data_IF_858946013679
#
_entry.id   IF_858946013679
#
_cell.length_a   1.000
_cell.length_b   1.000
_cell.length_c   1.000
_cell.angle_alpha   90.00
_cell.angle_beta   90.00
_cell.angle_gamma   90.00
#
_symmetry.space_group_name_H-M   'P 1'
#
loop_
_entity.id
_entity.type
_entity.pdbx_description
1 polymer ?
#
# COMPACT_ATOMS: atom_id res chain seq x y z
N UNK A 1 -31.65 -49.18 54.25
CA UNK A 1 -30.46 -48.89 55.19
C UNK A 1 -29.73 -48.61 53.41
N UNK A 2 -29.37 -47.63 52.95
CA UNK A 2 -28.28 -47.01 52.12
C UNK A 2 -28.03 -47.55 50.60
N UNK A 3 -28.71 -47.10 49.71
CA UNK A 3 -28.38 -47.47 48.15
C UNK A 3 -26.74 -46.67 48.06
N UNK A 4 -25.60 -47.78 47.43
CA UNK A 4 -24.61 -47.22 46.91
C UNK A 4 -24.87 -46.83 45.54
N UNK A 5 -24.67 -45.44 45.00
CA UNK A 5 -24.05 -44.91 43.96
C UNK A 5 -23.22 -44.36 43.75
N UNK A 6 -22.92 -45.32 42.71
CA UNK A 6 -21.36 -44.45 42.22
C UNK A 6 -20.95 -43.79 41.55
N UNK A 7 -20.06 -42.73 41.77
CA UNK A 7 -19.38 -41.53 41.29
C UNK A 7 -18.81 -41.60 40.20
N UNK A 8 -19.51 -41.36 39.05
CA UNK A 8 -18.66 -40.97 37.44
C UNK A 8 -18.52 -39.64 37.50
N UNK A 9 -17.72 -39.06 37.17
CA UNK A 9 -17.36 -37.56 36.80
C UNK A 9 -18.17 -37.38 34.84
N UNK A 10 -18.49 -36.20 35.39
CA UNK A 10 -19.25 -35.86 33.94
C UNK A 10 -18.17 -34.75 33.02
N UNK A 11 -17.46 -34.97 31.80
CA UNK A 11 -16.94 -34.54 30.94
C UNK A 11 -17.60 -33.52 30.40
N UNK A 12 -17.52 -32.22 30.95
CA UNK A 12 -18.28 -31.12 29.66
C UNK A 12 -17.42 -30.27 28.68
N UNK A 13 -17.49 -30.85 27.59
CA UNK A 13 -16.96 -30.63 26.19
C UNK A 13 -17.60 -29.37 25.80
N UNK A 14 -17.03 -28.00 26.06
CA UNK A 14 -16.67 -26.30 26.14
C UNK A 14 -16.89 -26.53 24.41
N UNK A 15 -18.33 -26.55 23.36
CA UNK A 15 -17.69 -26.75 22.03
C UNK A 15 -17.89 -24.84 22.04
N UNK A 16 -17.37 -24.37 22.05
CA UNK A 16 -17.00 -22.24 21.24
C UNK A 16 -17.35 -22.71 19.59
N UNK A 17 -18.69 -22.85 19.45
CA UNK A 17 -19.25 -22.60 17.96
C UNK A 17 -18.77 -20.93 18.39
N UNK A 18 -18.32 -20.98 16.98
CA UNK A 18 -18.21 -19.39 16.27
C UNK A 18 -19.17 -19.40 15.37
N UNK A 19 -19.74 -18.70 15.84
CA UNK A 19 -20.76 -17.93 15.28
C UNK A 19 -20.53 -17.36 13.85
N UNK A 20 -20.29 -17.50 12.41
CA UNK A 20 -20.22 -17.03 11.57
C UNK A 20 -21.75 -16.69 11.18
N UNK A 21 -22.10 -15.58 11.74
CA UNK A 21 -23.51 -14.78 11.71
C UNK A 21 -22.72 -14.82 9.59
N UNK A 22 -23.66 -15.44 9.25
CA UNK A 22 -23.76 -14.73 7.91
C UNK A 22 -25.18 -13.91 7.14
N UNK A 23 -25.08 -13.00 8.17
CA UNK A 23 -25.28 -11.84 7.38
C UNK A 23 -25.36 -11.51 5.84
N UNK A 24 -25.97 -12.02 5.20
CA UNK A 24 -26.33 -12.22 3.56
C UNK A 24 -26.88 -10.61 3.10
N UNK A 25 -26.35 -9.71 3.41
CA UNK A 25 -26.37 -8.27 2.94
C UNK A 25 -25.26 -8.05 2.12
N UNK A 26 -25.39 -7.24 1.30
CA UNK A 26 -24.66 -6.60 -0.13
C UNK A 26 -22.95 -6.13 0.55
N UNK A 27 -23.08 -5.36 1.75
CA UNK A 27 -21.60 -5.16 2.46
C UNK A 27 -20.91 -6.35 2.48
N UNK A 28 -22.19 -7.52 3.34
CA UNK A 28 -20.57 -8.89 3.87
C UNK A 28 -20.70 -9.72 2.62
N UNK A 29 -20.97 -9.24 1.47
CA UNK A 29 -20.60 -10.10 -0.11
C UNK A 29 -19.27 -9.39 -0.40
N UNK A 30 -19.03 -8.07 -0.14
CA UNK A 30 -18.25 -7.10 -0.71
C UNK A 30 -16.86 -7.22 -0.03
N UNK A 31 -17.03 -7.35 1.46
CA UNK A 31 -16.00 -7.67 2.15
C UNK A 31 -15.23 -8.76 2.34
N UNK A 32 -16.07 -9.96 1.44
CA UNK A 32 -15.70 -11.09 1.36
C UNK A 32 -14.72 -10.98 0.01
N UNK A 33 -14.89 -10.13 -1.26
CA UNK A 33 -14.29 -10.61 -2.20
C UNK A 33 -13.15 -9.19 -2.05
N UNK A 34 -12.97 -8.22 -1.83
CA UNK A 34 -11.71 -7.39 -1.14
C UNK A 34 -10.42 -7.90 -0.66
N UNK A 35 -10.55 -8.99 -0.18
CA UNK A 35 -9.45 -9.16 0.43
C UNK A 35 -8.55 -10.47 -0.40
N UNK A 36 -7.36 -9.77 -0.57
CA UNK A 36 -6.34 -10.26 -1.79
C UNK A 36 -4.94 -9.12 -1.70
N UNK A 37 -4.56 -9.70 -2.81
CA UNK A 37 -3.00 -8.67 -3.26
C UNK A 37 -3.62 -8.12 -4.98
N UNK A 38 -3.53 -6.79 -4.98
CA UNK A 38 -4.15 -6.39 -5.84
C UNK A 38 -3.42 -4.90 -6.49
N UNK A 39 -3.00 -4.87 -7.84
CA UNK A 39 -1.39 -4.38 -8.26
C UNK A 39 -2.65 -3.32 -9.18
N UNK A 40 -1.61 -1.83 -8.77
CA UNK A 40 -2.90 -0.81 -9.82
C UNK A 40 -1.89 -0.76 -11.21
N UNK A 41 -2.15 0.10 -11.55
CA UNK A 41 -1.24 0.66 -12.85
C UNK A 41 -0.71 2.28 -12.55
N UNK A 42 0.32 1.98 -13.63
CA UNK A 42 1.59 3.38 -13.34
C UNK A 42 0.88 4.59 -13.48
N UNK A 43 1.19 5.41 -12.25
CA UNK A 43 0.76 6.51 -12.11
C UNK A 43 1.85 7.77 -11.66
N UNK A 44 1.55 8.76 -12.19
CA UNK A 44 2.57 9.94 -12.21
C UNK A 44 2.06 10.35 -10.40
N UNK A 45 3.66 10.45 -9.76
CA UNK A 45 3.76 10.96 -8.61
C UNK A 45 4.38 12.22 -9.16
N UNK A 46 4.03 13.70 -9.23
CA UNK A 46 4.58 15.45 -8.96
C UNK A 46 4.08 15.82 -7.71
N UNK A 47 5.20 16.82 -7.01
CA UNK A 47 4.93 17.94 -6.01
C UNK A 47 5.09 18.63 -6.25
N UNK A 48 4.72 18.87 -7.84
CA UNK A 48 5.54 20.61 -8.22
C UNK A 48 7.02 21.02 -7.98
N UNK A 49 7.90 20.03 -7.36
CA UNK A 49 9.40 19.95 -6.96
C UNK A 49 10.41 19.43 -8.56
N UNK A 50 11.29 19.66 -8.28
CA UNK A 50 12.27 19.15 -9.32
C UNK A 50 12.22 17.88 -10.01
N UNK A 51 11.29 16.85 -9.26
CA UNK A 51 11.15 15.24 -9.39
C UNK A 51 10.24 15.26 -10.32
N UNK A 52 10.15 14.24 -11.13
CA UNK A 52 9.49 13.81 -12.25
C UNK A 52 9.07 12.21 -11.84
N UNK A 53 8.64 11.71 -11.21
CA UNK A 53 8.33 10.22 -10.27
C UNK A 53 7.39 8.87 -11.23
N UNK A 54 7.13 8.10 -11.15
CA UNK A 54 5.88 7.04 -11.09
C UNK A 54 6.05 5.98 -10.36
N UNK A 55 4.95 5.59 -10.12
CA UNK A 55 4.53 4.76 -9.23
C UNK A 55 3.61 3.44 -9.37
N UNK A 56 3.59 1.83 -9.51
CA UNK A 56 3.24 1.13 -9.45
C UNK A 56 2.36 0.73 -7.64
N UNK A 57 1.49 0.89 -7.47
CA UNK A 57 0.92 0.04 -6.01
C UNK A 57 0.60 -1.16 -6.46
N UNK A 58 0.91 -1.62 -4.82
CA UNK A 58 -0.17 -2.85 -4.81
C UNK A 58 -0.42 -2.72 -3.13
N UNK A 59 -1.60 -3.49 -3.52
CA UNK A 59 -2.46 -3.65 -1.97
C UNK A 59 -2.37 -4.67 -1.44
N UNK A 60 -2.40 -4.56 -0.21
CA UNK A 60 -2.78 -6.06 0.29
C UNK A 60 -3.74 -6.14 1.09
N UNK A 61 -4.86 -6.62 1.00
CA UNK A 61 -6.09 -6.18 1.94
C UNK A 61 -6.11 -7.56 2.73
N UNK A 62 -5.93 -7.55 4.38
CA UNK A 62 -6.35 -8.14 4.91
C UNK A 62 -7.94 -8.80 5.33
N UNK A 63 -8.10 -9.87 5.56
CA UNK A 63 -9.43 -10.42 5.64
C UNK A 63 -10.20 -9.50 6.72
N UNK A 64 -11.69 -9.03 6.66
CA UNK A 64 -12.50 -8.03 7.27
C UNK A 64 -12.51 -8.68 8.88
N UNK A 65 -12.99 -7.99 9.57
CA UNK A 65 -13.42 -8.70 10.89
C UNK A 65 -14.61 -7.39 11.30
N UNK A 66 -15.50 -7.74 12.19
CA UNK A 66 -16.70 -7.41 12.52
C UNK A 66 -16.26 -6.23 13.45
N UNK A 67 -16.42 -5.28 13.64
CA UNK A 67 -16.27 -4.29 14.62
C UNK A 67 -17.25 -4.32 15.72
N UNK A 68 -17.45 -3.70 17.01
CA UNK A 68 -18.33 -3.36 18.16
C UNK A 68 -19.73 -2.67 17.39
N UNK A 69 -19.75 -1.89 16.61
CA UNK A 69 -20.44 -1.24 15.91
C UNK A 69 -20.84 -1.61 14.66
N UNK A 70 -20.72 -2.68 14.21
CA UNK A 70 -21.43 -3.73 12.69
C UNK A 70 -20.86 -3.15 11.99
N UNK A 71 -19.43 -2.31 11.80
CA UNK A 71 -18.37 -2.37 10.39
C UNK A 71 -17.70 -3.51 10.76
N UNK A 72 -17.32 -3.67 8.94
CA UNK A 72 -16.39 -4.84 8.68
C UNK A 72 -15.08 -3.85 8.35
N UNK A 73 -13.89 -4.30 9.29
CA UNK A 73 -12.95 -3.91 8.81
C UNK A 73 -11.61 -4.25 8.66
N UNK A 74 -10.58 -4.23 7.59
CA UNK A 74 -9.38 -4.70 7.69
C UNK A 74 -8.25 -4.13 7.81
N UNK A 75 -7.12 -4.98 7.62
CA UNK A 75 -5.73 -4.39 7.62
C UNK A 75 -5.32 -4.15 6.31
N UNK A 76 -4.92 -2.94 6.04
CA UNK A 76 -3.97 -2.91 4.63
C UNK A 76 -2.74 -2.68 4.45
N UNK A 77 -1.86 -3.39 3.58
CA UNK A 77 -0.58 -2.90 3.62
C UNK A 77 -0.04 -2.31 2.29
N UNK A 78 0.18 -0.95 1.54
CA UNK A 78 0.85 -1.01 0.34
C UNK A 78 1.96 -0.79 0.11
N UNK A 79 2.70 -1.97 -0.80
CA UNK A 79 3.57 -1.52 -1.44
C UNK A 79 3.72 -0.74 -2.75
N UNK A 80 5.18 -0.02 -2.97
CA UNK A 80 5.14 0.75 -4.27
C UNK A 80 6.38 0.30 -4.80
N UNK A 81 6.75 0.39 -6.31
CA UNK A 81 7.97 0.02 -6.91
C UNK A 81 7.70 1.97 -7.78
N UNK A 82 8.88 2.64 -7.07
CA UNK A 82 8.77 3.99 -7.95
C UNK A 82 9.63 4.32 -8.62
N UNK A 83 9.81 4.50 -9.62
CA UNK A 83 11.27 5.44 -10.36
C UNK A 83 10.89 6.69 -10.44
N UNK A 84 12.60 7.39 -10.30
CA UNK A 84 12.59 8.56 -10.21
C UNK A 84 13.52 9.25 -11.38
N UNK A 85 12.83 10.36 -11.93
CA UNK A 85 13.98 11.36 -12.47
C UNK A 85 14.30 12.57 -12.20
N UNK A 86 15.11 12.96 -12.12
CA UNK A 86 15.30 14.26 -10.72
C UNK A 86 16.39 14.90 -11.35
N UNK A 87 16.89 16.14 -11.18
CA UNK A 87 17.88 17.35 -11.77
C UNK A 87 18.51 17.29 -10.43
N UNK A 88 20.46 16.88 -10.16
CA UNK A 88 20.99 17.86 -9.16
C UNK A 88 21.73 18.65 -9.37
N UNK A 89 21.17 19.74 -8.25
CA UNK A 89 22.59 21.07 -8.98
C UNK A 89 23.18 20.82 -7.55
N UNK A 90 24.93 20.97 -7.71
CA UNK A 90 26.28 20.42 -6.51
C UNK A 90 26.43 21.34 -7.02
N UNK A 91 27.47 21.90 -5.89
CA UNK A 91 28.96 23.33 -5.93
C UNK A 91 29.91 22.08 -6.65
N UNK A 92 29.72 20.62 -5.90
CA UNK A 92 30.50 19.81 -6.80
C UNK A 92 30.57 19.82 -8.48
N UNK A 93 29.42 20.17 -8.91
CA UNK A 93 29.50 20.16 -10.26
C UNK A 93 29.35 20.67 -11.11
N UNK A 94 29.76 20.96 -12.32
CA UNK A 94 30.04 22.52 -13.31
C UNK A 94 28.37 23.12 -13.66
N UNK A 95 27.72 21.51 -13.83
CA UNK A 95 26.62 21.87 -14.25
C UNK A 95 25.31 20.65 -13.79
N UNK A 96 24.79 20.74 -14.31
CA UNK A 96 23.49 19.87 -13.23
C UNK A 96 23.09 19.10 -14.08
N UNK A 97 23.38 17.44 -13.27
CA UNK A 97 23.49 16.11 -13.72
C UNK A 97 21.99 15.93 -13.47
N UNK A 98 21.73 15.18 -14.48
CA UNK A 98 20.38 14.29 -14.63
C UNK A 98 20.72 12.85 -13.88
N UNK A 99 19.49 12.79 -13.19
CA UNK A 99 19.83 11.14 -12.42
C UNK A 99 18.29 10.86 -12.35
N UNK A 100 18.75 9.32 -12.64
CA UNK A 100 17.14 8.28 -12.32
C UNK A 100 17.49 7.40 -10.92
N UNK A 101 16.41 7.09 -10.14
CA UNK A 101 16.80 6.11 -9.46
C UNK A 101 15.57 5.37 -9.23
N UNK A 102 15.28 4.20 -8.77
CA UNK A 102 14.32 3.11 -8.15
C UNK A 102 14.43 3.12 -6.44
N UNK A 103 12.92 3.18 -6.52
CA UNK A 103 12.74 3.00 -4.67
C UNK A 103 11.77 2.30 -4.56
N UNK A 104 11.60 1.10 -3.29
CA UNK A 104 10.88 0.65 -2.91
C UNK A 104 10.15 1.06 -1.41
N UNK A 105 8.59 1.38 -1.59
CA UNK A 105 7.76 2.16 -0.72
C UNK A 105 6.76 1.00 0.16
N UNK A 106 6.73 1.33 1.72
CA UNK A 106 5.67 0.57 2.24
C UNK A 106 5.04 1.64 3.23
N UNK A 107 3.52 1.49 3.44
CA UNK A 107 3.12 2.02 4.12
C UNK A 107 1.45 0.47 4.86
N UNK A 108 0.88 1.14 6.32
CA UNK A 108 0.31 -0.03 6.72
C UNK A 108 -0.88 0.87 7.05
N UNK A 109 -2.35 0.55 7.15
CA UNK A 109 -3.56 1.28 7.22
C UNK A 109 -4.70 0.28 7.17
N UNK A 110 -5.80 1.13 7.93
CA UNK A 110 -7.05 0.11 7.35
C UNK A 110 -7.69 0.43 6.01
N UNK A 111 -8.77 -0.66 5.56
CA UNK A 111 -9.91 -0.09 5.21
C UNK A 111 -11.04 -0.92 5.95
N UNK A 112 -12.30 -0.19 5.68
CA UNK A 112 -13.63 -0.51 6.30
C UNK A 112 -14.53 -0.23 5.36
N UNK A 113 -15.66 -1.00 5.01
CA UNK A 113 -17.14 -1.09 4.26
C UNK A 113 -17.60 0.14 4.76
N UNK A 114 -17.79 0.90 3.83
CA UNK A 114 -19.00 2.15 4.45
C UNK A 114 -20.61 1.92 3.67
N UNK A 115 -20.64 1.50 2.56
CA UNK A 115 -21.62 0.99 1.70
C UNK A 115 -21.30 -0.30 1.11
N UNK A 116 -22.49 -0.82 0.05
CA UNK A 116 -22.27 -2.13 -0.16
C UNK A 116 -20.97 -1.94 -2.10
N UNK A 117 -20.74 -0.66 -2.17
CA UNK A 117 -19.42 -1.04 -3.19
C UNK A 117 -19.21 0.09 -2.64
N UNK A 118 -18.95 1.06 -1.53
CA UNK A 118 -18.46 2.32 -0.92
C UNK A 118 -17.44 1.97 0.11
N UNK A 119 -15.74 1.99 -0.37
CA UNK A 119 -15.03 1.76 1.22
C UNK A 119 -14.11 2.98 1.50
N UNK A 120 -13.94 2.98 2.70
CA UNK A 120 -12.86 3.60 3.70
C UNK A 120 -11.50 3.22 3.43
N UNK A 121 -10.36 4.47 3.12
CA UNK A 121 -8.99 3.57 3.61
C UNK A 121 -8.43 5.19 4.50
N UNK A 122 -7.54 4.15 5.35
CA UNK A 122 -7.43 5.15 6.70
C UNK A 122 -5.26 4.75 6.66
N UNK A 123 -5.11 5.40 5.72
CA UNK A 123 -3.70 5.27 5.51
C UNK A 123 -2.73 5.89 7.06
N UNK A 124 -1.72 5.19 7.55
CA UNK A 124 -1.12 5.80 8.32
C UNK A 124 0.49 6.35 8.18
N UNK A 125 0.21 7.37 7.90
CA UNK A 125 1.86 8.29 6.86
C UNK A 125 2.75 8.23 8.11
N UNK A 126 2.88 8.03 9.16
CA UNK A 126 4.14 8.12 9.87
C UNK A 126 4.18 6.05 9.44
N UNK A 127 3.68 5.54 9.37
CA UNK A 127 4.12 4.49 9.07
C UNK A 127 5.11 3.57 7.22
N UNK A 128 4.95 5.29 6.86
CA UNK A 128 5.26 5.29 5.27
C UNK A 128 7.37 4.96 5.23
N UNK A 129 7.64 3.59 4.88
CA UNK A 129 9.38 3.87 4.62
C UNK A 129 9.11 4.20 2.91
N UNK A 130 10.42 4.66 2.89
CA UNK A 130 10.76 5.14 1.36
C UNK A 130 12.24 4.25 1.32
N UNK A 131 13.00 3.24 0.53
CA UNK A 131 13.72 2.57 0.53
C UNK A 131 14.46 2.94 -0.90
N UNK A 132 15.44 3.74 -1.21
CA UNK A 132 16.35 4.06 -2.52
C UNK A 132 16.97 3.06 -3.00
N UNK A 133 16.85 2.40 -4.17
CA UNK A 133 18.08 1.21 -4.03
C UNK A 133 19.58 1.89 -4.40
N UNK A 134 20.71 1.65 -3.77
CA UNK A 134 21.75 2.58 -4.59
C UNK A 134 22.37 1.81 -5.54
N UNK A 135 21.84 0.94 -5.73
CA UNK A 135 22.47 0.45 -7.63
C UNK A 135 21.58 0.40 -8.56
N UNK A 136 20.15 1.30 -8.21
CA UNK A 136 19.66 1.59 -9.24
C UNK A 136 19.72 3.44 -9.55
N UNK A 137 20.89 3.77 -9.42
CA UNK A 137 20.97 4.95 -9.33
C UNK A 137 21.99 5.39 -10.47
N UNK A 138 21.67 6.34 -11.51
CA UNK A 138 22.40 6.50 -12.34
C UNK A 138 22.63 7.74 -13.29
N UNK A 139 23.91 8.32 -12.89
CA UNK A 139 23.88 9.83 -13.61
C UNK A 139 23.53 9.69 -15.24
N UNK A 140 22.75 10.45 -16.28
CA UNK A 140 22.18 10.55 -17.61
C UNK A 140 23.44 11.86 -18.08
N UNK A 141 23.83 11.62 -18.82
CA UNK A 141 24.25 12.46 -19.80
C UNK A 141 25.66 13.11 -19.57
N UNK A 142 27.11 12.48 -19.00
CA UNK A 142 28.04 13.20 -19.52
C UNK A 142 29.18 12.46 -20.34
N UNK A 143 29.88 12.47 -21.42
CA UNK A 143 31.05 11.65 -21.94
C UNK A 143 32.12 11.40 -21.10
N UNK A 144 32.41 12.89 -20.32
CA UNK A 144 33.32 12.45 -18.94
C UNK A 144 34.09 12.09 -18.40
N UNK A 145 32.33 11.32 -17.99
CA UNK A 145 32.47 10.18 -16.33
C UNK A 145 33.04 8.85 -17.11
N UNK A 146 33.68 8.95 -17.76
CA UNK A 146 34.82 7.67 -18.08
C UNK A 146 36.28 7.36 -17.31
N UNK A 147 35.77 7.07 -16.01
CA UNK A 147 36.18 7.08 -14.99
C UNK A 147 36.33 7.81 -13.74
N UNK A 148 34.94 8.30 -13.18
CA UNK A 148 35.39 8.76 -12.19
C UNK A 148 34.17 8.24 -11.21
N UNK A 149 34.17 8.30 -9.83
CA UNK A 149 33.75 7.44 -8.62
C UNK A 149 32.70 7.87 -8.40
N UNK A 150 31.66 9.39 -9.14
CA UNK A 150 30.73 9.83 -8.70
C UNK A 150 29.57 8.86 -9.01
N UNK A 151 29.50 7.70 -9.78
CA UNK A 151 28.74 6.85 -9.95
C UNK A 151 28.84 5.13 -8.54
N UNK A 152 29.82 5.83 -8.02
CA UNK A 152 30.00 4.58 -6.88
C UNK A 152 28.88 4.48 -5.47
N UNK A 153 29.10 5.96 -5.30
CA UNK A 153 28.52 6.39 -4.37
C UNK A 153 27.51 8.03 -4.38
N UNK A 154 26.58 7.72 -5.13
CA UNK A 154 25.76 8.53 -4.94
C UNK A 154 25.45 8.89 -3.57
N UNK A 155 26.17 10.16 -2.95
CA UNK A 155 26.34 10.33 -1.11
C UNK A 155 25.16 9.83 -0.58
N UNK A 156 25.05 9.39 0.37
CA UNK A 156 23.87 9.52 1.28
C UNK A 156 22.87 10.31 1.63
N UNK A 157 23.28 11.28 1.50
CA UNK A 157 22.98 12.68 1.75
C UNK A 157 21.87 13.01 0.28
N UNK A 158 22.72 12.70 -1.24
CA UNK A 158 21.56 12.81 -2.05
C UNK A 158 20.47 11.58 -2.31
N UNK A 159 20.92 10.37 -1.82
CA UNK A 159 20.18 9.39 -1.40
C UNK A 159 18.57 9.80 -0.72
N UNK A 160 19.25 10.58 0.28
CA UNK A 160 18.42 10.80 1.58
C UNK A 160 17.60 12.13 1.46
N UNK A 161 17.61 13.00 0.38
CA UNK A 161 17.15 13.75 -0.76
C UNK A 161 16.11 13.24 -1.71
N UNK A 162 16.37 12.31 -2.24
CA UNK A 162 15.87 11.81 -3.28
C UNK A 162 14.50 10.70 -2.14
N UNK A 163 14.92 10.11 -1.77
CA UNK A 163 13.97 9.38 -0.34
C UNK A 163 13.07 10.63 0.40
N UNK A 164 13.62 11.43 0.76
CA UNK A 164 12.50 12.73 1.67
C UNK A 164 11.37 13.41 0.55
N UNK A 165 12.04 13.51 -0.97
CA UNK A 165 11.37 14.20 -1.64
C UNK A 165 10.06 12.84 -2.28
N UNK A 166 10.47 11.39 -2.29
CA UNK A 166 9.50 10.64 -2.50
C UNK A 166 8.42 10.41 -1.19
N UNK A 167 9.19 10.65 -0.21
CA UNK A 167 8.29 10.42 0.90
C UNK A 167 7.15 11.51 1.25
N UNK A 168 8.01 12.86 0.80
CA UNK A 168 6.27 14.04 1.06
C UNK A 168 5.37 13.69 -0.02
N UNK A 169 5.92 13.53 -1.38
CA UNK A 169 5.14 13.38 -2.55
C UNK A 169 3.56 12.14 -2.03
N UNK A 170 4.33 10.93 -1.26
CA UNK A 170 3.69 9.72 -1.18
C UNK A 170 2.63 10.08 -0.31
N UNK A 171 3.69 11.17 1.18
CA UNK A 171 2.64 11.21 1.77
C UNK A 171 1.73 11.84 1.55
N UNK A 172 1.16 13.10 0.99
CA UNK A 172 0.37 13.83 0.53
C UNK A 172 -0.76 12.91 -0.39
N UNK A 173 -0.06 11.90 -1.47
CA UNK A 173 -0.90 10.86 -2.28
C UNK A 173 -1.91 9.59 -1.29
N UNK A 174 -1.03 9.48 -0.78
CA UNK A 174 -1.91 8.82 0.66
C UNK A 174 -2.53 9.05 1.62
N UNK A 175 -2.53 10.28 1.97
CA UNK A 175 -3.48 11.52 2.73
C UNK A 175 -4.69 11.82 2.01
N UNK A 176 -4.44 11.75 1.20
CA UNK A 176 -5.86 12.16 -0.49
C UNK A 176 -6.57 10.76 -0.47
N UNK A 177 -6.18 9.26 -0.67
CA UNK A 177 -6.72 8.27 -0.79
C UNK A 177 -7.54 7.99 0.43
N UNK A 178 -8.38 8.25 0.89
CA UNK A 178 -9.87 8.94 1.84
C UNK A 178 -10.91 7.61 1.59
N UNK A 179 -11.11 7.73 0.39
CA UNK A 179 -12.56 6.72 -0.12
C UNK A 179 -12.21 6.64 -1.59
N UNK A 180 -12.79 5.40 -1.40
CA UNK A 180 -13.06 4.70 -2.90
C UNK A 180 -14.02 4.25 -3.40
N UNK A 181 -15.22 4.76 -4.22
CA UNK A 181 -16.42 5.09 -4.56
C UNK A 181 -16.46 3.72 -5.40
N UNK A 182 -17.73 3.17 -5.69
CA UNK A 182 -18.13 2.61 -7.01
C UNK A 182 -17.42 1.35 -7.54
N UNK A 183 -16.78 0.71 -6.26
CA UNK A 183 -16.04 -0.61 -6.04
C UNK A 183 -16.71 -1.78 -6.83
N UNK A 184 -16.12 -2.17 -8.11
CA UNK A 184 -16.67 -2.84 -8.68
C UNK A 184 -15.61 -4.23 -9.20
N UNK A 185 -15.92 -4.77 -8.47
CA UNK A 185 -15.26 -6.78 -8.82
C UNK A 185 -15.26 -7.45 -9.47
N UNK A 186 -14.86 -7.71 -10.68
CA UNK A 186 -15.37 -8.59 -12.05
C UNK A 186 -14.13 -9.23 -12.33
N UNK A 187 -14.16 -10.67 -11.47
CA UNK A 187 -13.03 -11.76 -11.84
C UNK A 187 -11.60 -11.06 -11.29
N UNK A 188 -10.50 -10.87 -12.03
CA UNK A 188 -9.35 -10.63 -11.38
C UNK A 188 -9.63 -9.12 -11.52
N UNK A 189 -10.47 -7.94 -11.66
CA UNK A 189 -10.68 -6.80 -11.99
C UNK A 189 -11.25 -6.25 -10.83
N UNK A 190 -10.56 -5.29 -10.09
CA UNK A 190 -10.74 -4.19 -9.18
C UNK A 190 -11.57 -2.86 -9.76
N UNK A 191 -12.41 -2.27 -9.98
CA UNK A 191 -12.45 -1.01 -10.17
C UNK A 191 -12.79 -0.29 -9.42
N UNK A 192 -12.63 0.80 -9.33
CA UNK A 192 -13.27 2.25 -8.23
C UNK A 192 -13.02 3.30 -8.56
N UNK A 193 -13.47 4.49 -8.19
CA UNK A 193 -13.38 5.94 -8.19
C UNK A 193 -12.77 6.77 -6.85
N UNK A 194 -12.16 7.35 -7.53
CA UNK A 194 -11.86 8.50 -6.27
C UNK A 194 -11.82 10.07 -6.84
N UNK A 195 -12.74 10.58 -6.11
CA UNK A 195 -13.32 12.06 -6.62
C UNK A 195 -13.83 11.40 -8.07
N UNK A 196 -13.58 12.24 -9.21
CA UNK A 196 -14.17 12.07 -10.56
C UNK A 196 -12.80 11.23 -11.75
N UNK A 197 -12.03 10.42 -10.69
CA UNK A 197 -10.99 9.80 -11.55
C UNK A 197 -11.06 8.32 -11.47
N UNK A 198 -11.38 7.32 -12.27
CA UNK A 198 -11.43 6.16 -12.65
C UNK A 198 -10.30 5.43 -12.51
N UNK A 199 -9.67 4.34 -11.16
CA UNK A 199 -8.80 3.77 -11.01
C UNK A 199 -8.99 1.79 -11.54
N UNK A 200 -8.37 1.44 -11.64
CA UNK A 200 -8.28 -0.40 -11.86
C UNK A 200 -7.12 -0.76 -11.20
N UNK A 201 -7.52 -1.98 -10.27
CA UNK A 201 -6.69 -2.73 -9.95
C UNK A 201 -6.59 -4.32 -10.46
N UNK A 202 -5.63 -4.88 -10.68
CA UNK A 202 -5.81 -6.53 -11.29
C UNK A 202 -5.18 -7.03 -9.78
N UNK A 203 -5.91 -8.34 -9.58
CA UNK A 203 -5.92 -9.29 -8.55
C UNK A 203 -4.51 -10.10 -9.30
N UNK A 204 -3.44 -10.09 -8.30
CA UNK A 204 -2.20 -10.66 -8.37
C UNK A 204 -2.57 -12.42 -8.04
N UNK A 205 -2.13 -13.42 -8.86
CA UNK A 205 -2.24 -14.78 -8.42
C UNK A 205 -0.89 -14.95 -7.13
N UNK A 206 -1.45 -15.74 -6.30
CA UNK A 206 -0.75 -15.81 -4.77
C UNK A 206 0.84 -17.05 -5.84
#
# INVERSE_FOLDING_TARGET
MKSLVSFVPMLELLAIGSLLVACSNSEARFAKEIPGVWQGTPEAISDNSAISASIIDTYEFSPASMTANETLTGAVTVSGMVNVSTQVVDSAFAEPIQLSAAAHTTISGTWTVVDDDEMALSMDVASLVVDVDPKAVAANGSPMVMGNPATDALNPEVRARIAEGIKQALSVRYASLRHMDDVKIKGALLKYEVGEEDFVLTRQSE
#
